data_IF_413500671525
#
_entry.id   IF_413500671525
#
_cell.length_a   1.000
_cell.length_b   1.000
_cell.length_c   1.000
_cell.angle_alpha   90.00
_cell.angle_beta   90.00
_cell.angle_gamma   90.00
#
_symmetry.space_group_name_H-M   'P 1'
#
loop_
_entity.id
_entity.type
_entity.pdbx_description
1 polymer ?
#
# COMPACT_ATOMS: atom_id res chain seq x y z
N UNK A 1 -18.66 -0.01 -18.92
CA UNK A 1 -17.52 -0.88 -18.91
C UNK A 1 -17.39 -1.90 -17.69
N UNK A 2 -17.09 -2.83 -17.78
CA UNK A 2 -16.85 -3.97 -16.63
C UNK A 2 -15.08 -3.43 -16.42
N UNK A 3 -14.84 -3.03 -15.44
CA UNK A 3 -12.96 -2.99 -15.10
C UNK A 3 -13.00 -4.83 -14.86
N UNK A 4 -11.93 -5.12 -16.01
CA UNK A 4 -11.38 -6.69 -15.43
C UNK A 4 -10.80 -6.10 -14.24
N UNK A 5 -10.73 -7.06 -13.05
CA UNK A 5 -10.51 -7.39 -11.74
C UNK A 5 -9.40 -7.90 -12.08
N UNK A 6 -7.91 -6.99 -12.27
CA UNK A 6 -6.54 -7.64 -12.37
C UNK A 6 -6.13 -8.53 -10.72
N UNK A 7 -5.44 -9.67 -10.41
CA UNK A 7 -4.53 -9.79 -9.62
C UNK A 7 -3.04 -9.86 -9.62
N UNK A 8 -2.39 -9.77 -8.59
CA UNK A 8 -0.73 -10.63 -9.03
C UNK A 8 -0.56 -11.24 -7.47
N UNK A 9 -0.11 -12.19 -7.72
CA UNK A 9 0.35 -12.97 -6.58
C UNK A 9 2.35 -12.17 -6.23
N UNK A 10 3.02 -11.74 -5.16
CA UNK A 10 3.83 -11.52 -4.91
C UNK A 10 4.63 -12.18 -3.42
N UNK A 11 5.60 -12.02 -3.45
CA UNK A 11 6.68 -12.04 -1.46
C UNK A 11 6.37 -11.04 -1.27
N UNK A 12 5.50 -10.30 -0.43
CA UNK A 12 5.91 -9.54 0.99
C UNK A 12 6.59 -9.86 2.18
N UNK A 13 6.59 -8.45 2.60
CA UNK A 13 7.79 -8.64 3.89
C UNK A 13 6.03 -8.47 5.21
N UNK A 14 6.62 -9.00 6.28
CA UNK A 14 6.27 -8.90 7.21
C UNK A 14 6.80 -7.94 7.88
N UNK A 15 6.68 -7.26 8.85
CA UNK A 15 6.96 -6.18 9.23
C UNK A 15 5.95 -5.60 10.68
N UNK A 16 6.50 -6.18 11.77
CA UNK A 16 5.60 -6.20 13.32
C UNK A 16 5.85 -4.76 13.63
N UNK A 17 7.04 -4.03 13.08
CA UNK A 17 7.28 -2.71 13.68
C UNK A 17 6.44 -1.26 13.01
N UNK A 18 5.66 -2.14 11.76
CA UNK A 18 5.05 -1.57 10.92
C UNK A 18 3.57 -1.44 11.65
N UNK A 19 3.33 0.42 11.44
CA UNK A 19 2.11 0.72 12.27
C UNK A 19 0.75 1.01 11.43
N UNK A 20 1.03 0.53 10.22
CA UNK A 20 0.45 0.17 8.59
C UNK A 20 0.48 -0.79 7.37
N UNK A 21 -0.28 -0.56 6.45
CA UNK A 21 0.17 -1.57 5.47
C UNK A 21 0.96 -0.93 4.44
N UNK A 22 1.56 -1.16 3.84
CA UNK A 22 2.16 -0.11 2.64
C UNK A 22 2.22 -1.02 1.16
N UNK A 23 2.42 -0.16 0.02
CA UNK A 23 2.81 -0.29 -1.37
C UNK A 23 3.49 0.36 -1.58
N UNK A 24 4.85 -0.65 -2.25
CA UNK A 24 5.90 0.18 -3.31
C UNK A 24 5.04 0.96 -4.05
N UNK A 25 5.59 2.33 -4.47
CA UNK A 25 5.09 3.47 -5.69
C UNK A 25 5.87 2.50 -6.62
N UNK A 26 6.89 1.65 -7.22
CA UNK A 26 7.29 0.51 -8.58
C UNK A 26 6.36 -0.41 -8.46
N UNK A 27 5.35 -0.59 -7.94
CA UNK A 27 4.52 -1.66 -7.62
C UNK A 27 3.27 -1.21 -8.57
N UNK A 28 2.91 -0.05 -7.60
CA UNK A 28 1.40 0.78 -8.13
C UNK A 28 1.91 1.08 -9.42
N UNK A 29 2.86 2.05 -9.90
CA UNK A 29 3.00 2.18 -11.30
C UNK A 29 3.36 0.70 -12.26
N UNK A 30 3.98 -0.17 -12.11
CA UNK A 30 4.10 -1.53 -13.01
C UNK A 30 2.26 -2.00 -12.75
N UNK A 31 1.71 -2.26 -12.11
CA UNK A 31 0.45 -2.88 -12.32
C UNK A 31 -0.68 -2.00 -12.11
N UNK A 32 0.04 -0.61 -12.73
CA UNK A 32 -1.31 0.45 -12.75
C UNK A 32 -2.49 0.35 -11.75
N UNK A 33 -2.08 0.38 -10.54
CA UNK A 33 -3.14 0.23 -9.20
C UNK A 33 -3.78 1.40 -9.42
N UNK A 34 -5.18 1.27 -9.03
CA UNK A 34 -5.82 2.65 -8.92
C UNK A 34 -5.45 3.18 -7.52
N UNK A 35 -5.54 4.46 -7.37
CA UNK A 35 -4.49 5.33 -6.02
C UNK A 35 -5.98 6.60 -6.22
N UNK A 36 -5.94 6.81 -4.51
CA UNK A 36 -6.89 8.24 -4.62
C UNK A 36 -6.37 8.75 -3.59
N UNK A 37 -6.27 9.99 -3.89
CA UNK A 37 -5.43 11.38 -3.08
C UNK A 37 -5.88 11.06 -1.53
N UNK A 38 -5.01 11.52 -1.09
CA UNK A 38 -5.33 11.58 0.64
C UNK A 38 -5.79 13.07 0.96
N UNK A 39 -6.79 13.72 1.12
CA UNK A 39 -7.44 15.17 1.62
C UNK A 39 -5.98 16.04 2.20
N UNK A 40 -5.17 15.41 3.46
CA UNK A 40 -3.99 15.37 4.01
C UNK A 40 -3.27 14.34 4.04
N UNK A 41 -1.81 14.81 3.35
CA UNK A 41 -0.64 14.11 3.57
C UNK A 41 -0.56 13.41 5.46
N UNK A 42 0.03 12.42 5.29
CA UNK A 42 0.44 11.91 6.55
C UNK A 42 2.00 11.74 6.73
N UNK A 43 2.36 11.83 7.33
CA UNK A 43 3.80 12.13 7.71
C UNK A 43 4.76 10.68 7.99
N UNK A 44 5.37 10.12 7.40
CA UNK A 44 6.13 8.47 7.39
C UNK A 44 7.27 9.03 8.47
N UNK A 45 7.51 8.04 9.37
CA UNK A 45 8.83 8.27 10.30
C UNK A 45 9.47 7.34 10.41
N UNK A 46 10.66 6.80 10.69
CA UNK A 46 11.23 5.52 10.70
C UNK A 46 11.25 5.37 12.17
N UNK A 47 11.88 3.54 12.31
CA UNK A 47 12.01 3.30 13.69
C UNK A 47 12.73 4.17 14.37
N UNK A 48 13.95 4.72 13.82
CA UNK A 48 14.96 5.87 14.65
C UNK A 48 14.30 7.21 15.19
N UNK A 49 13.07 7.49 14.56
CA UNK A 49 11.74 9.05 14.90
C UNK A 49 12.36 10.26 13.73
N UNK A 50 13.44 9.82 12.80
CA UNK A 50 13.83 10.53 11.49
C UNK A 50 12.51 10.21 10.39
N UNK A 51 12.26 11.17 9.75
CA UNK A 51 11.57 11.59 8.77
C UNK A 51 11.67 10.29 7.61
N UNK A 52 10.67 9.81 7.07
CA UNK A 52 11.08 8.82 5.83
C UNK A 52 11.77 9.73 4.61
N UNK A 53 12.80 8.97 4.10
CA UNK A 53 13.16 9.98 2.99
C UNK A 53 12.28 10.05 1.99
N UNK A 54 11.69 9.52 1.42
CA UNK A 54 10.59 8.83 0.43
C UNK A 54 9.77 10.24 0.71
N UNK A 55 9.69 10.88 1.83
CA UNK A 55 8.81 11.83 1.93
C UNK A 55 7.28 11.48 2.74
N UNK A 56 6.42 12.21 2.45
CA UNK A 56 4.68 11.78 3.16
C UNK A 56 3.86 10.67 2.38
N UNK A 57 3.10 9.95 3.46
CA UNK A 57 2.38 9.51 2.64
C UNK A 57 1.23 10.37 2.20
N UNK A 58 0.84 10.36 0.60
CA UNK A 58 -0.64 11.35 -0.30
C UNK A 58 -1.67 10.71 -0.78
N UNK A 59 -1.58 9.35 -1.18
CA UNK A 59 -2.13 8.32 -1.78
C UNK A 59 -2.86 7.63 -0.65
N UNK A 60 -4.00 6.56 -1.31
CA UNK A 60 -4.16 5.43 -0.55
C UNK A 60 -5.08 4.74 -1.92
N UNK A 61 -4.13 3.11 -1.88
CA UNK A 61 -5.09 2.10 -2.42
C UNK A 61 -5.68 1.36 -1.51
N UNK A 62 -6.97 0.80 -1.70
CA UNK A 62 -8.12 -0.46 -1.45
C UNK A 62 -8.11 -1.21 -2.48
N UNK A 63 -7.49 -2.39 -2.10
CA UNK A 63 -7.34 -3.64 -2.73
C UNK A 63 -7.56 -4.63 -1.62
N UNK A 64 -8.30 -5.89 -2.53
CA UNK A 64 -8.61 -7.06 -1.49
C UNK A 64 -7.15 -8.18 -1.60
N UNK A 65 -6.68 -8.08 -0.38
CA UNK A 65 -5.44 -9.18 -0.13
C UNK A 65 -5.99 -10.57 0.44
N UNK A 66 -5.16 -11.63 -0.20
CA UNK A 66 -5.68 -12.67 -0.05
C UNK A 66 -4.40 -13.10 0.62
N UNK A 67 -4.55 -14.43 1.70
CA UNK A 67 -3.33 -14.60 2.16
C UNK A 67 -3.86 -16.15 2.58
N UNK A 68 -3.47 -17.47 1.84
CA UNK A 68 -4.18 -18.92 1.87
C UNK A 68 -5.62 -18.80 1.92
N UNK A 69 -6.09 -19.09 2.88
CA UNK A 69 -7.31 -18.77 2.72
C UNK A 69 -8.40 -17.84 3.37
N UNK A 70 -7.56 -17.08 4.05
CA UNK A 70 -7.71 -15.31 4.47
C UNK A 70 -7.92 -14.47 3.22
N UNK A 71 -8.78 -13.68 3.04
CA UNK A 71 -9.28 -12.53 2.43
C UNK A 71 -9.88 -11.64 3.01
N UNK A 72 -9.05 -10.22 2.92
CA UNK A 72 -9.68 -8.71 3.38
C UNK A 72 -9.28 -7.57 2.19
N UNK A 73 -10.39 -6.67 2.50
CA UNK A 73 -10.02 -5.59 1.77
C UNK A 73 -9.27 -4.72 2.86
N UNK A 74 -8.15 -3.87 2.00
CA UNK A 74 -7.30 -3.77 3.00
C UNK A 74 -6.84 -2.21 1.94
N UNK A 75 -6.72 -1.40 2.88
CA UNK A 75 -5.75 0.46 2.50
C UNK A 75 -4.27 -0.16 2.70
N UNK A 76 -3.74 0.24 1.77
CA UNK A 76 -2.21 0.62 1.80
C UNK A 76 -1.88 1.58 0.91
#
# INVERSE_FOLDING_TARGET
>A
LSSKQRSKELVAMVDSGATTKFLHRRFVARNQVTMRKLAKPIPLYNIDGSENRDGTITEVAVLTMKIGNHEEEVAF
#
